data_IF_938045249673
#
_entry.id   IF_938045249673
#
_cell.length_a   1.000
_cell.length_b   1.000
_cell.length_c   1.000
_cell.angle_alpha   90.00
_cell.angle_beta   90.00
_cell.angle_gamma   90.00
#
_symmetry.space_group_name_H-M   'P 1'
#
loop_
_entity.id
_entity.type
_entity.pdbx_description
1 polymer ?
#
# COMPACT_ATOMS: atom_id res chain seq x y z
N UNK A 1 -2.74 -17.98 7.90
CA UNK A 1 -2.47 -17.19 6.43
C UNK A 1 -1.09 -15.87 7.39
N UNK A 2 -0.23 -16.11 6.72
CA UNK A 2 0.68 -15.11 6.62
C UNK A 2 0.49 -13.79 5.94
N UNK A 3 1.23 -12.57 6.38
CA UNK A 3 1.33 -11.95 5.37
C UNK A 3 2.39 -10.64 5.34
N UNK A 4 2.90 -10.02 4.76
CA UNK A 4 4.32 -9.37 4.35
C UNK A 4 3.50 -8.17 4.03
N UNK A 5 4.39 -6.92 4.80
CA UNK A 5 4.10 -5.31 4.35
C UNK A 5 5.45 -5.07 3.42
N UNK A 6 4.95 -4.42 2.41
CA UNK A 6 6.73 -4.77 1.43
C UNK A 6 6.41 -2.66 1.18
N UNK A 7 7.60 -2.37 1.25
CA UNK A 7 7.70 -1.11 1.11
C UNK A 7 9.28 -0.83 0.16
N UNK A 8 8.54 0.11 -0.96
CA UNK A 8 9.50 0.29 -2.54
C UNK A 8 9.44 1.58 -2.71
N UNK A 9 11.08 1.97 -2.97
CA UNK A 9 11.03 3.46 -3.66
C UNK A 9 10.65 3.49 -5.29
N UNK A 10 10.72 2.34 -5.95
CA UNK A 10 9.79 2.43 -7.39
C UNK A 10 9.93 1.32 -7.59
N UNK A 11 9.39 0.70 -8.91
CA UNK A 11 10.00 -0.45 -9.27
C UNK A 11 10.40 -0.47 -10.89
N UNK A 12 10.34 -1.61 -11.50
CA UNK A 12 11.37 -1.90 -12.91
C UNK A 12 10.01 -3.39 -12.94
N UNK A 13 9.61 -3.34 -14.41
CA UNK A 13 9.57 -4.39 -15.05
C UNK A 13 10.12 -4.75 -16.01
N UNK A 14 10.39 -6.12 -16.05
CA UNK A 14 11.33 -6.77 -16.56
C UNK A 14 10.38 -7.88 -17.34
N UNK A 15 11.18 -8.41 -18.94
CA UNK A 15 10.24 -9.60 -19.10
C UNK A 15 11.68 -10.91 -19.33
N UNK A 16 11.38 -11.75 -18.64
CA UNK A 16 12.16 -12.70 -19.28
C UNK A 16 11.68 -13.76 -19.34
N UNK A 17 11.58 -15.13 -20.41
CA UNK A 17 11.44 -16.14 -21.07
C UNK A 17 10.04 -15.86 -21.00
N UNK A 18 9.03 -14.90 -21.24
CA UNK A 18 7.56 -14.98 -21.32
C UNK A 18 6.72 -14.31 -20.06
N UNK A 19 7.67 -14.33 -19.19
CA UNK A 19 7.50 -14.15 -17.65
C UNK A 19 8.00 -12.38 -17.42
N UNK A 20 7.03 -12.02 -16.66
CA UNK A 20 7.52 -10.59 -15.83
C UNK A 20 7.75 -10.67 -14.48
N UNK A 21 8.87 -9.88 -14.00
CA UNK A 21 9.60 -9.34 -12.73
C UNK A 21 9.33 -8.29 -12.81
N UNK A 22 8.87 -8.09 -11.10
CA UNK A 22 8.60 -7.21 -10.79
C UNK A 22 9.81 -6.64 -9.93
N UNK A 23 10.15 -6.27 -10.39
CA UNK A 23 11.62 -5.52 -9.75
C UNK A 23 11.61 -4.22 -8.63
N UNK A 24 11.33 -4.68 -7.61
CA UNK A 24 10.89 -3.66 -5.88
C UNK A 24 12.56 -2.90 -5.60
N UNK A 25 12.75 -1.59 -6.12
CA UNK A 25 13.77 -0.69 -5.76
C UNK A 25 13.74 -0.10 -4.27
N UNK A 26 14.79 -0.24 -4.03
CA UNK A 26 14.81 0.93 -2.69
C UNK A 26 14.00 0.05 -1.56
N UNK A 27 14.01 -1.31 -1.48
CA UNK A 27 13.34 -2.30 -0.35
C UNK A 27 13.45 -1.69 1.20
N UNK A 28 12.28 -1.90 1.50
CA UNK A 28 12.37 -1.54 3.02
C UNK A 28 11.32 -2.42 3.85
N UNK A 29 11.76 -3.15 5.25
CA UNK A 29 10.88 -3.69 5.73
C UNK A 29 9.61 -2.77 6.16
N UNK A 30 8.15 -3.42 6.11
CA UNK A 30 7.12 -2.80 6.38
C UNK A 30 6.20 -2.87 7.80
N UNK A 31 7.17 -4.09 8.57
CA UNK A 31 6.63 -4.34 9.61
C UNK A 31 6.13 -3.91 10.90
N UNK A 32 5.69 -2.37 10.67
CA UNK A 32 5.33 -2.02 11.82
C UNK A 32 3.72 -1.21 11.76
N UNK A 33 3.11 -1.48 10.57
CA UNK A 33 1.93 -1.15 10.28
C UNK A 33 0.84 -2.48 10.57
N UNK A 34 0.00 -2.72 11.63
CA UNK A 34 -0.92 -3.66 11.96
C UNK A 34 -1.69 -3.82 10.91
N UNK A 35 -2.34 -4.89 9.90
CA UNK A 35 -3.33 -5.20 9.19
C UNK A 35 -4.78 -4.45 9.37
N UNK A 36 -4.90 -4.83 10.90
CA UNK A 36 -6.18 -4.29 12.19
C UNK A 36 -6.38 -2.62 12.10
N UNK A 37 -5.32 -2.18 12.53
CA UNK A 37 -5.13 -0.59 11.97
C UNK A 37 -5.46 -0.16 11.00
N UNK A 38 -5.19 -0.75 10.20
CA UNK A 38 -5.68 -0.87 8.38
C UNK A 38 -6.81 -0.54 8.16
N UNK A 39 -7.55 -1.68 8.60
CA UNK A 39 -8.67 -2.77 8.48
C UNK A 39 -9.66 -1.07 9.02
N UNK A 40 -9.04 -0.35 10.45
CA UNK A 40 -9.88 0.32 10.57
C UNK A 40 -10.03 1.54 10.29
N UNK A 41 -8.78 1.89 9.77
CA UNK A 41 -8.78 3.33 8.96
C UNK A 41 -9.33 3.35 7.46
N UNK A 42 -9.63 2.01 6.99
CA UNK A 42 -10.34 2.27 5.84
C UNK A 42 -11.57 2.16 6.00
N UNK A 43 -12.16 1.71 7.11
CA UNK A 43 -13.95 1.83 7.43
C UNK A 43 -13.89 3.30 7.77
N UNK A 44 -12.77 3.20 8.42
CA UNK A 44 -13.15 4.79 9.00
C UNK A 44 -13.10 6.15 7.40
N UNK A 45 -12.38 6.36 6.32
CA UNK A 45 -12.23 7.20 5.30
C UNK A 45 -13.71 6.40 4.52
N UNK A 46 -14.02 5.25 4.17
CA UNK A 46 -15.23 4.62 3.69
C UNK A 46 -16.40 5.33 3.85
N UNK A 47 -16.63 5.55 5.49
CA UNK A 47 -17.69 6.48 6.21
C UNK A 47 -17.53 7.89 5.92
N UNK A 48 -16.11 8.27 5.39
CA UNK A 48 -16.12 9.84 4.62
C UNK A 48 -16.68 9.75 3.27
N UNK A 49 -17.07 8.46 2.38
CA UNK A 49 -17.03 8.91 0.93
C UNK A 49 -15.54 8.77 0.24
N UNK A 50 -14.10 8.00 0.96
CA UNK A 50 -13.12 8.05 0.49
C UNK A 50 -12.88 6.57 0.11
N UNK A 51 -13.34 6.42 -1.20
CA UNK A 51 -12.81 5.30 -1.53
C UNK A 51 -11.82 5.12 -2.53
N UNK A 52 -10.30 5.25 -1.63
CA UNK A 52 -9.10 4.86 -2.17
C UNK A 52 -8.57 3.59 -0.96
N UNK A 53 -8.00 2.89 -2.17
CA UNK A 53 -6.55 1.45 -1.55
C UNK A 53 -5.71 2.52 -1.37
N UNK A 54 -5.36 2.81 -0.23
CA UNK A 54 -3.79 3.39 0.20
C UNK A 54 -2.38 2.50 -0.01
N UNK A 55 -3.23 1.36 0.37
CA UNK A 55 -2.16 -0.27 0.78
C UNK A 55 -2.74 -0.97 0.16
N UNK A 56 -2.69 -1.31 -0.95
CA UNK A 56 -2.93 -2.55 -2.05
C UNK A 56 -2.72 -3.74 -1.56
N UNK A 57 -3.75 -4.94 -1.24
CA UNK A 57 -3.14 -6.44 -1.03
C UNK A 57 -3.29 -7.29 -2.14
N UNK A 58 -2.33 -7.71 -2.55
CA UNK A 58 -2.09 -8.62 -3.37
C UNK A 58 -1.88 -10.43 -3.17
N UNK A 59 -2.56 -11.46 -3.54
CA UNK A 59 -3.15 -13.04 -3.24
C UNK A 59 -1.80 -12.98 -3.14
N UNK A 60 -1.57 -14.54 -2.67
CA UNK A 60 -0.64 -15.46 -3.26
C UNK A 60 -0.32 -15.50 -4.77
N UNK A 61 -1.32 -15.85 -5.84
CA UNK A 61 -1.17 -15.76 -6.78
C UNK A 61 -0.33 -14.51 -7.61
N UNK A 62 0.07 -13.15 -7.00
CA UNK A 62 0.86 -12.31 -7.46
C UNK A 62 1.96 -12.28 -6.43
N UNK A 63 2.63 -13.16 -6.75
CA UNK A 63 4.18 -13.05 -6.31
C UNK A 63 4.70 -12.03 -7.06
N UNK A 64 5.80 -11.32 -6.93
CA UNK A 64 6.45 -10.41 -7.78
C UNK A 64 7.41 -10.78 -8.79
N UNK A 65 7.29 -12.24 -8.50
CA UNK A 65 7.86 -13.12 -10.11
C UNK A 65 7.30 -13.59 -10.76
N UNK A 66 7.35 -14.19 -12.17
CA UNK A 66 7.19 -14.80 -12.77
C UNK A 66 5.20 -14.68 -13.25
N UNK A 67 5.37 -13.42 -13.05
CA UNK A 67 3.88 -12.74 -13.34
C UNK A 67 3.28 -12.69 -14.94
N UNK A 68 2.05 -13.42 -15.09
CA UNK A 68 0.97 -13.11 -16.37
C UNK A 68 1.74 -11.43 -16.76
N UNK A 69 1.30 -11.00 -18.17
CA UNK A 69 1.06 -9.54 -18.74
C UNK A 69 0.22 -9.26 -17.75
N UNK A 70 -1.05 -9.93 -17.89
CA UNK A 70 -2.72 -9.39 -16.91
C UNK A 70 -2.24 -9.27 -15.69
N UNK A 71 -1.26 -10.23 -14.86
CA UNK A 71 -1.29 -10.07 -13.58
C UNK A 71 -0.18 -8.62 -13.60
N UNK A 72 0.81 -8.50 -13.79
CA UNK A 72 1.65 -6.84 -14.27
C UNK A 72 0.60 -5.69 -14.55
N UNK A 73 -0.01 -6.08 -15.54
CA UNK A 73 -1.13 -4.86 -15.49
C UNK A 73 -2.20 -3.96 -14.35
N UNK A 74 -2.64 -5.39 -13.67
CA UNK A 74 -3.51 -5.49 -12.85
C UNK A 74 -2.63 -4.50 -11.51
N UNK A 75 -1.35 -5.20 -11.33
CA UNK A 75 -1.04 -4.63 -10.16
C UNK A 75 -0.52 -3.29 -10.31
N UNK A 76 -0.15 -2.93 -11.55
CA UNK A 76 0.35 -1.15 -11.56
C UNK A 76 -1.02 -0.44 -11.69
N UNK A 77 -1.94 -1.17 -11.96
CA UNK A 77 -3.34 -0.49 -11.86
C UNK A 77 -4.00 0.00 -10.80
N UNK A 78 -3.35 -0.87 -9.45
CA UNK A 78 -4.05 -0.89 -8.01
C UNK A 78 -2.84 -0.34 -7.20
N UNK A 79 -1.18 -0.34 -8.09
CA UNK A 79 -0.46 0.53 -7.25
C UNK A 79 -0.83 2.05 -6.77
N UNK A 80 -0.82 2.87 -5.94
CA UNK A 80 -1.30 4.75 -6.21
C UNK A 80 0.00 5.26 -5.71
N UNK A 81 0.35 6.03 -6.52
CA UNK A 81 1.59 6.67 -6.23
C UNK A 81 1.11 7.44 -5.29
N UNK A 82 2.91 7.27 -4.22
CA UNK A 82 2.62 7.95 -2.89
C UNK A 82 2.70 9.16 -2.31
N UNK A 83 2.75 10.12 -3.78
CA UNK A 83 1.95 11.53 -3.77
C UNK A 83 0.97 11.52 -4.11
N UNK A 84 0.05 11.14 -4.34
CA UNK A 84 -1.30 10.96 -4.64
C UNK A 84 -1.66 11.03 -3.21
N UNK A 85 -1.13 9.64 -2.94
CA UNK A 85 -2.04 9.29 -1.26
C UNK A 85 -1.52 10.34 -0.64
N UNK A 86 -0.11 11.20 -0.22
CA UNK A 86 -0.32 12.33 0.35
C UNK A 86 -1.12 13.65 0.19
N UNK A 87 -1.26 13.70 -0.99
CA UNK A 87 -2.20 14.49 -1.71
C UNK A 87 -3.91 14.58 -0.97
N UNK A 88 -3.94 13.54 -0.65
CA UNK A 88 -5.52 13.22 -0.22
C UNK A 88 -5.41 13.31 1.37
N UNK A 89 -4.25 12.82 1.84
CA UNK A 89 -3.88 12.99 3.23
C UNK A 89 -4.58 14.30 3.74
N UNK A 90 -3.55 15.26 3.10
CA UNK A 90 -3.76 16.83 3.08
C UNK A 90 -5.17 17.07 2.74
N UNK A 91 -6.08 17.03 1.47
CA UNK A 91 -7.01 17.51 1.09
C UNK A 91 -8.36 17.42 1.49
N UNK A 92 -8.26 16.06 2.55
CA UNK A 92 -9.26 14.98 3.22
C UNK A 92 -8.90 15.76 4.63
N UNK A 93 -7.98 16.50 5.10
CA UNK A 93 -7.74 16.41 6.49
C UNK A 93 -7.46 15.43 7.30
N UNK A 94 -7.31 14.00 7.30
CA UNK A 94 -7.52 12.75 7.77
C UNK A 94 -6.51 12.83 8.38
N UNK A 95 -5.46 13.36 8.85
CA UNK A 95 -4.55 12.62 10.05
C UNK A 95 -5.36 13.39 11.08
N UNK A 96 -6.00 14.47 10.95
CA UNK A 96 -6.90 15.50 12.24
C UNK A 96 -8.41 14.30 12.22
N UNK A 97 -8.76 13.57 11.54
CA UNK A 97 -9.53 13.18 11.61
C UNK A 97 -9.61 11.61 12.04
N UNK A 98 -8.67 11.05 11.97
CA UNK A 98 -7.68 9.84 12.50
C UNK A 98 -7.35 10.08 13.79
N UNK A 99 -7.22 11.48 14.55
CA UNK A 99 -7.05 12.17 15.98
C UNK A 99 -8.04 11.51 16.92
N UNK A 100 -9.39 12.35 15.60
CA UNK A 100 -10.44 12.71 16.75
C UNK A 100 -11.23 11.08 17.22
N UNK A 101 -11.36 10.35 15.53
CA UNK A 101 -12.10 9.05 15.93
C UNK A 101 -11.33 8.12 15.96
N UNK A 102 -10.41 7.51 15.46
CA UNK A 102 -9.35 6.32 15.90
C UNK A 102 -8.04 6.87 16.51
N UNK A 103 -8.22 7.45 17.88
CA UNK A 103 -6.32 7.66 18.20
C UNK A 103 -5.90 6.82 18.71
N UNK A 104 -6.30 5.66 18.94
CA UNK A 104 -5.42 4.28 18.87
C UNK A 104 -4.50 3.67 17.70
N UNK A 105 -5.52 4.07 16.51
CA UNK A 105 -4.58 4.07 14.89
C UNK A 105 -3.51 5.35 15.10
N UNK A 106 -3.54 6.29 15.44
CA UNK A 106 -2.63 7.45 15.11
C UNK A 106 -1.54 7.22 14.81
N UNK A 107 -0.79 6.01 15.94
CA UNK A 107 0.75 5.95 15.51
C UNK A 107 0.44 4.99 14.08
N UNK A 108 0.02 4.23 13.69
CA UNK A 108 0.17 3.84 12.70
C UNK A 108 -0.16 4.52 11.28
N UNK A 109 -1.12 5.39 11.19
CA UNK A 109 -1.48 6.20 10.25
C UNK A 109 -0.30 6.95 9.97
N UNK A 110 0.22 8.11 11.13
CA UNK A 110 1.44 8.82 10.37
C UNK A 110 2.83 7.67 10.51
N UNK A 111 3.19 6.92 10.93
CA UNK A 111 3.91 5.28 9.98
C UNK A 111 3.75 5.74 8.42
N UNK A 112 2.30 5.36 8.10
CA UNK A 112 1.92 4.78 6.94
C UNK A 112 2.18 6.22 5.38
N UNK A 113 1.81 7.71 6.45
CA UNK A 113 2.08 9.02 6.08
C UNK A 113 3.58 8.63 5.47
N UNK A 114 4.40 8.54 6.68
CA UNK A 114 6.31 8.96 6.60
C UNK A 114 6.46 7.93 5.26
N UNK A 115 6.17 6.54 5.32
CA UNK A 115 6.19 5.80 4.70
C UNK A 115 5.87 6.25 2.83
N UNK A 116 4.95 6.85 2.92
CA UNK A 116 4.54 7.39 1.79
C UNK A 116 5.54 8.61 0.76
N UNK A 117 6.07 9.41 1.80
CA UNK A 117 7.01 9.62 1.38
C UNK A 117 8.36 9.21 0.88
N UNK A 118 8.76 8.24 1.27
CA UNK A 118 9.76 7.37 0.97
C UNK A 118 9.75 6.08 -0.32
N UNK A 119 8.33 6.00 -0.84
CA UNK A 119 8.09 5.16 -1.93
C UNK A 119 6.92 4.86 -1.41
N UNK A 120 6.28 3.25 -2.00
CA UNK A 120 4.83 2.96 -2.46
C UNK A 120 4.99 1.49 -1.16
N UNK A 121 3.45 1.55 -0.76
CA UNK A 121 3.71 0.23 -0.03
C UNK A 121 2.04 -0.39 -0.22
N UNK A 122 2.67 -1.95 -0.19
CA UNK A 122 1.67 -2.49 -0.24
C UNK A 122 1.59 -3.89 0.67
N UNK A 123 0.89 -4.97 0.71
CA UNK A 123 0.30 -5.71 1.48
C UNK A 123 0.37 -7.39 0.62
N UNK A 124 1.55 -8.23 0.51
CA UNK A 124 1.85 -9.42 0.18
C UNK A 124 0.80 -10.62 1.22
N UNK A 125 -0.09 -11.63 0.78
CA UNK A 125 -0.62 -12.88 1.52
C UNK A 125 -0.10 -13.89 1.11
N UNK A 126 -0.07 -14.78 1.74
CA UNK A 126 0.44 -16.54 1.93
C UNK A 126 -0.12 -17.07 3.18
#
# INVERSE_FOLDING_TARGET
MGYSIECFKSFNVTEEFGDYIFEKLGYEPGNYIYPSSLSKLYKLFSSQGIEVDFVPTFGEQYYFDCLTKEQTEYIITKLKEPTECLRIVEKKNLLQLVKNELPDCLLSFEHLIKRWESGFYVIETY
#
